data_IF_596777405113
#
_entry.id   IF_596777405113
#
_cell.length_a   1.000
_cell.length_b   1.000
_cell.length_c   1.000
_cell.angle_alpha   90.00
_cell.angle_beta   90.00
_cell.angle_gamma   90.00
#
_symmetry.space_group_name_H-M   'P 1'
#
loop_
_entity.id
_entity.type
_entity.pdbx_description
1 polymer ?
#
# COMPACT_ATOMS: atom_id res chain seq x y z
N UNK A 1 33.47 19.04 7.76
CA UNK A 1 32.09 20.39 7.44
C UNK A 1 32.48 21.48 7.31
N UNK A 2 31.93 21.94 6.13
CA UNK A 2 32.30 23.34 5.78
C UNK A 2 30.88 23.49 5.52
N UNK A 3 31.31 25.08 6.14
CA UNK A 3 29.64 25.87 6.82
C UNK A 3 29.02 25.99 4.90
N UNK A 4 27.52 25.35 4.85
CA UNK A 4 26.89 26.12 3.96
C UNK A 4 25.93 27.42 3.85
N UNK A 5 26.54 28.52 2.84
CA UNK A 5 26.20 29.50 2.80
C UNK A 5 24.81 29.96 2.83
N UNK A 6 23.96 29.97 4.05
CA UNK A 6 22.49 30.18 4.04
C UNK A 6 22.11 31.73 3.25
N UNK A 7 23.29 32.50 2.36
CA UNK A 7 22.83 33.50 1.99
C UNK A 7 22.01 32.98 0.89
N UNK A 8 22.27 32.38 0.18
CA UNK A 8 21.59 31.57 -1.39
C UNK A 8 20.11 31.41 -1.28
N UNK A 9 19.56 31.63 -0.34
CA UNK A 9 18.05 31.22 0.08
C UNK A 9 16.90 32.75 -0.02
N UNK A 10 17.87 33.86 0.22
CA UNK A 10 16.89 34.80 0.66
C UNK A 10 17.43 35.63 -0.62
N UNK A 11 17.55 35.68 -1.55
CA UNK A 11 17.49 36.10 -2.94
C UNK A 11 16.43 36.16 -3.91
N UNK A 12 15.54 35.16 -4.03
CA UNK A 12 14.45 35.06 -5.23
C UNK A 12 13.41 35.69 -4.55
N UNK A 13 13.23 36.84 -4.12
CA UNK A 13 12.25 38.24 -4.08
C UNK A 13 12.63 39.17 -4.05
N UNK A 14 13.04 39.76 -5.62
CA UNK A 14 13.34 40.74 -6.24
C UNK A 14 13.27 40.74 -7.51
N UNK A 15 12.53 41.33 -7.86
CA UNK A 15 11.98 40.89 -9.71
C UNK A 15 12.69 42.61 -9.90
N UNK A 16 13.72 42.68 -10.74
CA UNK A 16 14.86 43.42 -11.03
C UNK A 16 14.64 42.95 -12.67
N UNK A 17 13.82 42.90 -13.10
CA UNK A 17 13.76 43.23 -15.22
C UNK A 17 15.29 43.56 -15.31
N UNK A 18 15.84 42.24 -15.64
CA UNK A 18 17.33 42.30 -16.36
C UNK A 18 17.16 42.54 -18.06
N UNK A 19 17.69 43.57 -18.63
CA UNK A 19 17.78 44.07 -20.17
C UNK A 19 17.80 42.50 -20.74
N UNK A 20 18.18 41.43 -20.54
CA UNK A 20 18.78 40.59 -21.36
C UNK A 20 17.53 39.47 -21.29
N UNK A 21 17.46 38.27 -22.45
CA UNK A 21 16.78 37.57 -22.01
C UNK A 21 17.36 36.22 -21.52
N UNK A 22 16.63 35.80 -20.10
CA UNK A 22 17.23 34.39 -19.58
C UNK A 22 17.93 33.40 -20.50
N UNK A 23 17.89 33.12 -22.40
CA UNK A 23 18.48 32.15 -22.43
C UNK A 23 19.86 32.35 -22.70
N UNK A 24 20.06 34.18 -22.93
CA UNK A 24 21.86 35.12 -23.38
C UNK A 24 22.20 34.25 -22.40
N UNK A 25 21.97 34.83 -20.79
CA UNK A 25 22.71 34.39 -19.20
C UNK A 25 22.74 33.15 -19.59
N UNK A 26 22.31 31.92 -19.60
CA UNK A 26 21.95 30.51 -19.51
C UNK A 26 22.80 30.07 -20.94
N UNK A 27 23.56 30.58 -21.56
CA UNK A 27 24.29 29.98 -23.09
C UNK A 27 25.28 30.55 -22.37
N UNK A 28 25.51 31.51 -21.98
CA UNK A 28 26.80 32.13 -21.30
C UNK A 28 27.70 31.55 -20.20
N UNK A 29 26.30 31.34 -19.09
CA UNK A 29 26.85 30.91 -17.64
C UNK A 29 27.55 29.35 -18.45
N UNK A 30 27.00 28.53 -19.46
CA UNK A 30 27.73 27.51 -19.41
C UNK A 30 28.70 27.22 -20.65
N UNK A 31 28.88 28.55 -21.20
CA UNK A 31 30.07 28.44 -22.10
C UNK A 31 30.97 29.13 -21.08
N UNK A 32 31.05 29.66 -20.01
CA UNK A 32 32.35 30.32 -18.96
C UNK A 32 32.06 28.89 -17.87
N UNK A 33 31.41 27.86 -18.21
CA UNK A 33 31.67 26.71 -17.58
C UNK A 33 32.59 25.58 -18.03
N UNK A 34 32.31 25.49 -19.44
CA UNK A 34 33.26 24.94 -20.32
C UNK A 34 34.65 25.27 -20.31
N UNK A 35 34.34 26.68 -19.84
CA UNK A 35 35.82 27.48 -20.01
C UNK A 35 36.62 27.44 -18.93
N UNK A 36 36.18 26.64 -17.91
CA UNK A 36 36.99 26.49 -16.30
C UNK A 36 37.81 25.05 -16.48
N UNK A 37 38.84 25.17 -16.05
CA UNK A 37 40.01 24.10 -15.76
C UNK A 37 39.69 23.04 -15.24
N UNK A 38 38.97 23.55 -14.25
CA UNK A 38 38.69 22.52 -13.39
C UNK A 38 36.67 21.44 -13.68
N UNK A 39 36.32 22.18 -15.03
CA UNK A 39 35.11 21.45 -15.01
C UNK A 39 34.67 20.33 -15.29
N UNK A 40 35.72 19.03 -15.58
CA UNK A 40 36.28 17.59 -15.56
C UNK A 40 35.98 17.33 -14.64
N UNK A 41 36.54 17.70 -13.30
CA UNK A 41 36.71 17.18 -11.76
C UNK A 41 35.60 17.12 -11.25
N UNK A 42 34.71 18.54 -11.42
CA UNK A 42 33.43 19.09 -11.00
C UNK A 42 31.99 17.98 -11.64
N UNK A 43 32.65 18.17 -12.29
CA UNK A 43 31.51 16.52 -12.99
C UNK A 43 31.47 15.17 -12.24
N UNK A 44 32.76 15.22 -12.70
CA UNK A 44 32.96 13.55 -12.07
C UNK A 44 32.39 13.28 -10.41
N UNK A 45 32.73 14.95 -9.61
CA UNK A 45 32.29 15.08 -8.15
C UNK A 45 30.48 15.10 -7.85
N UNK A 46 30.25 15.95 -9.19
CA UNK A 46 28.39 15.52 -9.36
C UNK A 46 28.00 14.10 -9.61
N UNK A 47 28.95 13.44 -10.51
CA UNK A 47 28.67 12.18 -10.64
C UNK A 47 28.69 11.35 -9.79
N UNK A 48 29.66 11.45 -8.87
CA UNK A 48 29.56 10.35 -7.47
C UNK A 48 28.93 10.66 -6.37
N UNK A 49 28.44 11.86 -6.49
CA UNK A 49 27.26 12.45 -5.56
C UNK A 49 26.13 12.15 -5.26
N UNK A 50 25.33 11.89 -7.22
CA UNK A 50 24.32 11.61 -7.66
C UNK A 50 24.22 9.86 -7.59
N UNK A 51 25.16 9.19 -8.01
CA UNK A 51 25.38 7.86 -7.62
C UNK A 51 25.16 7.55 -6.07
N UNK A 52 25.89 8.48 -5.03
CA UNK A 52 25.66 8.05 -4.04
C UNK A 52 24.39 7.74 -3.71
N UNK A 53 24.09 9.50 -4.16
CA UNK A 53 22.47 9.53 -3.45
C UNK A 53 21.45 8.55 -3.94
N UNK A 54 21.41 7.74 -5.47
CA UNK A 54 20.56 6.82 -5.65
C UNK A 54 21.10 5.72 -5.14
N UNK A 55 22.22 5.27 -4.82
CA UNK A 55 22.78 3.72 -3.96
C UNK A 55 22.29 3.68 -3.00
N UNK A 56 22.34 5.02 -1.64
CA UNK A 56 21.30 5.43 -0.38
C UNK A 56 20.31 4.99 -0.19
N UNK A 57 19.46 6.09 -1.50
CA UNK A 57 17.69 5.88 -1.25
C UNK A 57 17.15 4.78 -1.92
N UNK A 58 17.85 3.73 -3.01
CA UNK A 58 17.26 2.28 -3.19
C UNK A 58 17.84 1.45 -1.80
N UNK A 59 18.97 1.68 -1.36
CA UNK A 59 19.26 0.73 -0.30
C UNK A 59 18.06 1.08 1.13
N UNK A 60 17.45 2.57 1.05
CA UNK A 60 16.82 2.86 2.39
C UNK A 60 15.14 2.39 1.96
N UNK A 61 14.80 2.74 0.82
CA UNK A 61 13.70 2.19 0.01
C UNK A 61 13.52 0.57 0.66
N UNK A 62 14.68 0.14 0.13
CA UNK A 62 14.85 -1.84 0.34
C UNK A 62 14.00 -2.03 1.87
N UNK A 63 15.52 -1.41 2.67
CA UNK A 63 15.35 -1.36 3.77
C UNK A 63 13.73 -1.33 4.52
N UNK A 64 13.23 -0.40 4.40
CA UNK A 64 12.07 0.39 4.97
C UNK A 64 10.90 -0.17 4.29
N UNK A 65 11.08 -1.20 3.46
CA UNK A 65 9.84 -2.38 2.71
C UNK A 65 9.94 -3.67 3.16
N UNK A 66 11.37 -4.38 3.51
CA UNK A 66 11.64 -5.11 3.61
C UNK A 66 11.11 -6.01 5.00
N UNK A 67 12.55 -4.71 5.92
CA UNK A 67 12.87 -5.00 7.37
C UNK A 67 11.09 -5.05 8.39
N UNK A 68 10.09 -4.41 7.83
CA UNK A 68 8.80 -4.73 8.50
C UNK A 68 8.38 -6.32 8.22
N UNK A 69 8.23 -6.70 7.23
CA UNK A 69 7.62 -7.54 6.94
C UNK A 69 8.50 -8.82 6.99
N UNK A 70 9.79 -8.89 7.28
CA UNK A 70 10.54 -9.75 8.16
C UNK A 70 9.94 -9.61 9.17
N UNK A 71 10.00 -8.87 9.87
CA UNK A 71 10.26 -8.41 11.64
C UNK A 71 8.50 -9.14 11.43
N UNK A 72 7.36 -8.81 11.01
CA UNK A 72 6.29 -9.74 11.17
C UNK A 72 6.61 -10.98 10.93
N UNK A 73 6.81 -11.88 9.89
CA UNK A 73 7.19 -13.30 9.90
C UNK A 73 7.84 -13.63 10.75
N UNK A 74 8.93 -13.03 11.58
CA UNK A 74 9.64 -13.76 12.14
C UNK A 74 8.92 -13.75 14.10
N UNK A 75 8.08 -12.37 14.07
CA UNK A 75 7.64 -12.45 15.45
C UNK A 75 6.47 -13.36 16.11
N UNK A 76 5.75 -13.56 14.08
CA UNK A 76 4.33 -14.17 13.82
C UNK A 76 5.17 -15.65 14.69
N UNK A 77 6.46 -15.94 13.75
CA UNK A 77 6.68 -17.26 14.20
C UNK A 77 7.13 -18.28 15.28
N UNK A 78 7.96 -17.20 15.95
CA UNK A 78 8.97 -17.44 17.18
C UNK A 78 8.58 -16.91 18.82
N UNK A 79 7.35 -16.40 18.22
CA UNK A 79 7.02 -14.73 19.60
C UNK A 79 5.35 -14.91 19.57
N UNK A 80 4.82 -14.88 18.71
CA UNK A 80 3.30 -14.78 19.13
C UNK A 80 2.12 -15.56 18.95
N UNK A 81 3.09 -16.85 17.66
CA UNK A 81 2.57 -17.64 17.85
C UNK A 81 2.34 -18.60 18.58
N UNK A 82 3.40 -18.92 19.39
CA UNK A 82 3.47 -19.60 20.84
C UNK A 82 3.08 -19.55 21.53
N UNK A 83 3.14 -17.90 22.05
CA UNK A 83 2.36 -17.06 23.07
C UNK A 83 0.81 -17.22 22.72
N UNK A 84 -0.11 -16.77 21.16
CA UNK A 84 -1.21 -16.97 21.28
C UNK A 84 -1.60 -18.44 21.31
N UNK A 85 -1.36 -19.71 20.72
CA UNK A 85 -1.63 -20.65 20.65
C UNK A 85 -1.46 -21.35 22.21
N UNK A 86 -0.53 -21.06 22.96
CA UNK A 86 -0.68 -21.39 24.49
C UNK A 86 -1.65 -20.54 25.13
N UNK A 87 -1.88 -18.86 24.61
CA UNK A 87 -2.93 -18.73 25.78
C UNK A 87 -4.62 -19.54 25.15
N UNK A 88 -4.38 -19.58 24.23
CA UNK A 88 -5.92 -20.20 23.45
C UNK A 88 -5.99 -21.52 24.15
N UNK A 89 -5.29 -22.19 24.23
CA UNK A 89 -5.30 -23.35 24.96
C UNK A 89 -5.75 -23.06 26.10
N UNK A 90 -5.39 -22.26 26.57
CA UNK A 90 -5.97 -22.38 28.53
C UNK A 90 -7.32 -21.81 28.34
N UNK A 91 -7.89 -20.61 27.52
CA UNK A 91 -8.83 -19.75 27.83
C UNK A 91 -10.11 -20.34 26.72
N UNK A 92 -9.84 -21.29 26.00
CA UNK A 92 -11.05 -21.40 25.14
C UNK A 92 -11.80 -20.34 24.80
N UNK A 93 -11.84 -19.36 24.03
CA UNK A 93 -12.66 -18.35 24.13
C UNK A 93 -13.67 -18.51 23.28
N UNK A 94 -14.62 -19.63 22.91
CA UNK A 94 -15.10 -19.99 21.93
C UNK A 94 -14.83 -20.34 20.67
N UNK A 95 -15.22 -20.98 19.41
CA UNK A 95 -15.30 -21.24 18.38
C UNK A 95 -15.30 -20.44 16.95
N UNK A 96 -16.39 -19.08 17.57
CA UNK A 96 -16.01 -17.92 16.79
C UNK A 96 -16.04 -17.06 17.43
N UNK A 97 -14.54 -15.99 16.71
CA UNK A 97 -14.37 -14.57 17.02
C UNK A 97 -15.36 -13.50 16.95
N UNK A 98 -16.13 -13.98 15.45
CA UNK A 98 -17.13 -12.53 15.47
C UNK A 98 -18.33 -13.29 14.63
N UNK A 99 -19.46 -12.88 14.87
CA UNK A 99 -20.80 -13.02 14.19
C UNK A 99 -20.64 -13.45 12.74
N UNK A 100 -20.04 -13.06 11.67
CA UNK A 100 -19.72 -12.97 10.87
C UNK A 100 -18.95 -14.43 10.11
N UNK A 101 -18.00 -14.68 10.83
CA UNK A 101 -17.26 -16.13 11.15
C UNK A 101 -18.47 -17.11 11.55
N UNK A 102 -19.19 -17.09 12.54
CA UNK A 102 -20.12 -17.97 12.85
C UNK A 102 -21.31 -18.52 11.65
N UNK A 103 -22.28 -17.15 10.93
CA UNK A 103 -22.95 -17.00 10.08
C UNK A 103 -22.17 -18.01 8.94
N UNK A 104 -20.90 -18.06 8.38
CA UNK A 104 -20.23 -18.34 7.23
C UNK A 104 -20.57 -19.66 7.65
N UNK A 105 -20.28 -20.41 8.84
CA UNK A 105 -19.72 -21.73 9.59
C UNK A 105 -21.11 -22.44 9.16
N UNK A 106 -22.20 -21.86 9.71
CA UNK A 106 -23.25 -22.45 9.60
C UNK A 106 -23.95 -22.74 8.25
N UNK A 107 -23.87 -21.61 6.98
CA UNK A 107 -23.97 -21.38 5.68
C UNK A 107 -23.06 -22.58 5.42
N UNK A 108 -22.06 -22.28 5.49
CA UNK A 108 -21.55 -24.26 4.84
C UNK A 108 -21.94 -25.38 5.53
N UNK A 109 -21.98 -25.58 6.72
CA UNK A 109 -22.74 -26.59 7.41
C UNK A 109 -23.96 -27.31 6.71
N UNK A 110 -25.07 -25.72 6.62
CA UNK A 110 -26.40 -26.41 6.14
C UNK A 110 -26.35 -26.45 4.03
N UNK A 111 -24.90 -25.98 3.50
CA UNK A 111 -24.76 -26.51 2.38
C UNK A 111 -24.54 -27.88 2.20
N UNK A 112 -23.52 -28.53 2.95
CA UNK A 112 -23.09 -29.99 2.99
C UNK A 112 -24.31 -31.27 3.35
N UNK A 113 -25.67 -30.47 4.46
CA UNK A 113 -26.77 -31.18 4.55
C UNK A 113 -27.73 -31.45 3.33
N UNK A 114 -27.52 -29.86 2.91
CA UNK A 114 -28.59 -29.62 1.66
C UNK A 114 -27.92 -30.93 0.38
N UNK A 115 -26.69 -30.72 0.52
CA UNK A 115 -26.21 -31.50 -0.92
C UNK A 115 -25.97 -33.05 -0.38
N UNK A 116 -25.49 -33.78 0.99
CA UNK A 116 -25.62 -35.00 1.22
C UNK A 116 -27.46 -35.80 1.37
N UNK A 117 -28.16 -34.31 1.62
CA UNK A 117 -29.40 -34.95 1.37
C UNK A 117 -30.31 -35.12 0.18
N UNK A 118 -29.63 -34.28 -0.68
CA UNK A 118 -29.76 -34.52 -2.28
C UNK A 118 -29.40 -35.79 -3.11
N UNK A 119 -28.12 -36.04 -3.17
CA UNK A 119 -27.34 -37.48 -2.71
C UNK A 119 -28.16 -38.99 -2.55
N UNK A 120 -28.75 -38.07 -1.41
CA UNK A 120 -29.32 -39.66 -0.94
C UNK A 120 -30.86 -39.88 -1.76
N UNK A 121 -31.32 -38.20 -2.18
CA UNK A 121 -32.79 -38.75 -2.64
C UNK A 121 -33.00 -39.18 -4.09
N UNK A 122 -31.42 -39.09 -5.02
CA UNK A 122 -30.95 -39.02 -6.24
C UNK A 122 -30.86 -41.10 -6.18
N UNK A 123 -30.96 -41.37 -5.00
CA UNK A 123 -29.58 -43.15 -4.67
C UNK A 123 -28.59 -42.93 -5.03
N UNK A 124 -28.06 -42.32 -4.58
CA UNK A 124 -26.27 -42.43 -4.80
C UNK A 124 -25.91 -42.93 -3.29
N UNK A 125 -26.67 -43.14 -2.50
CA UNK A 125 -26.91 -43.48 -1.04
C UNK A 125 -27.76 -44.68 -1.04
N UNK A 126 -28.12 -46.23 -1.75
CA UNK A 126 -29.32 -46.63 -1.46
C UNK A 126 -29.93 -47.23 -0.56
N UNK A 127 -28.65 -47.63 0.96
CA UNK A 127 -28.87 -48.29 1.59
C UNK A 127 -27.78 -47.73 3.11
N UNK A 128 -27.67 -46.35 2.62
CA UNK A 128 -27.12 -45.48 4.23
C UNK A 128 -28.05 -45.80 5.27
N UNK A 129 -27.63 -45.79 6.48
CA UNK A 129 -28.07 -45.16 7.52
C UNK A 129 -28.16 -44.18 8.21
N UNK A 130 -29.29 -43.89 9.01
CA UNK A 130 -29.69 -42.73 9.78
C UNK A 130 -28.09 -42.56 10.30
N UNK A 131 -27.79 -43.27 11.14
CA UNK A 131 -26.81 -43.41 12.12
C UNK A 131 -25.08 -42.86 11.01
N UNK A 132 -25.18 -43.40 9.99
CA UNK A 132 -23.67 -42.74 9.02
C UNK A 132 -24.21 -41.62 8.72
N UNK A 133 -25.07 -41.27 8.18
CA UNK A 133 -25.68 -39.67 7.64
C UNK A 133 -25.51 -38.66 9.16
N UNK A 134 -25.99 -38.95 10.30
CA UNK A 134 -25.62 -37.99 11.45
C UNK A 134 -24.34 -37.84 11.59
N UNK A 135 -23.41 -39.31 11.72
CA UNK A 135 -22.25 -39.03 11.41
C UNK A 135 -21.32 -38.63 10.52
N UNK A 136 -21.34 -38.74 9.54
CA UNK A 136 -21.20 -37.91 8.60
C UNK A 136 -21.12 -36.12 8.68
N UNK A 137 -22.16 -35.75 9.09
CA UNK A 137 -22.57 -34.58 9.67
C UNK A 137 -21.92 -34.20 10.60
N UNK A 138 -21.95 -34.76 11.52
CA UNK A 138 -20.70 -34.43 12.79
C UNK A 138 -19.52 -34.35 12.61
N UNK A 139 -18.90 -35.49 11.79
CA UNK A 139 -17.71 -34.96 11.21
C UNK A 139 -16.94 -33.94 10.50
N UNK A 140 -18.37 -33.54 9.74
CA UNK A 140 -18.13 -32.42 8.25
C UNK A 140 -18.28 -30.69 9.94
N UNK A 141 -19.33 -30.73 10.69
CA UNK A 141 -19.29 -29.07 11.56
C UNK A 141 -17.65 -29.37 12.81
N UNK A 142 -16.78 -30.94 13.01
CA UNK A 142 -16.00 -30.87 13.74
C UNK A 142 -14.97 -30.19 12.74
N UNK A 143 -15.38 -30.53 11.71
CA UNK A 143 -13.81 -30.33 10.64
C UNK A 143 -14.12 -28.29 10.37
N UNK A 144 -15.06 -27.86 10.52
CA UNK A 144 -15.74 -27.00 10.12
C UNK A 144 -15.20 -26.08 11.16
N UNK A 145 -15.60 -26.76 12.59
CA UNK A 145 -15.23 -26.02 13.62
C UNK A 145 -13.74 -25.27 13.88
N UNK A 146 -13.08 -26.54 13.47
CA UNK A 146 -11.17 -26.79 13.44
C UNK A 146 -11.01 -25.52 12.53
N UNK A 147 -11.40 -25.29 11.48
CA UNK A 147 -11.12 -24.00 10.34
C UNK A 147 -11.52 -23.33 10.86
N UNK A 148 -12.52 -22.54 11.78
CA UNK A 148 -12.70 -21.07 11.88
C UNK A 148 -12.23 -20.74 13.11
N UNK A 149 -11.66 -21.86 14.18
CA UNK A 149 -10.58 -21.67 15.31
C UNK A 149 -9.39 -21.41 14.79
N UNK A 150 -9.18 -22.20 13.87
CA UNK A 150 -7.23 -21.99 13.33
C UNK A 150 -7.61 -20.66 12.62
N UNK A 151 -8.52 -20.18 11.88
CA UNK A 151 -8.68 -18.61 11.42
C UNK A 151 -8.70 -17.48 12.48
N UNK A 152 -9.41 -18.09 13.49
CA UNK A 152 -9.54 -16.52 14.31
C UNK A 152 -8.36 -17.01 15.33
N UNK A 153 -7.33 -17.95 15.94
CA UNK A 153 -6.21 -17.92 16.18
C UNK A 153 -5.49 -17.02 14.81
N UNK A 154 -5.27 -17.70 13.71
CA UNK A 154 -4.05 -16.26 12.75
C UNK A 154 -5.17 -15.02 12.85
N UNK A 155 -5.90 -14.95 12.53
CA UNK A 155 -6.20 -13.55 13.03
C UNK A 155 -5.71 -12.41 14.46
N UNK A 156 -6.05 -13.12 15.33
CA UNK A 156 -4.79 -12.81 16.33
C UNK A 156 -3.88 -12.61 16.81
N UNK A 157 -3.09 -13.46 15.67
CA UNK A 157 -1.77 -13.48 15.60
C UNK A 157 -1.32 -12.37 14.39
N UNK A 158 -1.82 -12.19 13.45
CA UNK A 158 -2.02 -11.45 12.39
C UNK A 158 -1.96 -9.84 12.84
N UNK A 159 -2.70 -9.46 13.59
CA UNK A 159 -2.91 -8.43 14.69
C UNK A 159 -1.79 -7.95 15.33
N UNK A 160 -1.42 -8.96 16.16
CA UNK A 160 0.18 -8.82 17.03
C UNK A 160 1.17 -8.54 16.48
N UNK A 161 1.73 -9.58 15.28
CA UNK A 161 2.35 -9.32 14.43
C UNK A 161 2.76 -8.07 13.47
N UNK A 162 1.57 -7.51 12.85
CA UNK A 162 1.05 -6.42 12.23
C UNK A 162 1.84 -5.26 13.43
N UNK A 163 1.54 -5.40 14.93
CA UNK A 163 2.08 -4.21 15.98
C UNK A 163 3.26 -3.96 15.68
N UNK A 164 4.06 -5.44 15.81
CA UNK A 164 5.80 -5.19 15.77
C UNK A 164 6.01 -4.55 14.53
N UNK A 165 5.52 -4.76 13.51
CA UNK A 165 5.87 -4.74 12.13
C UNK A 165 5.57 -2.82 11.81
N UNK A 166 4.66 -2.38 12.72
CA UNK A 166 4.26 -1.10 12.56
C UNK A 166 5.22 -0.29 13.68
N UNK A 167 5.88 -0.63 14.78
CA UNK A 167 6.58 -0.52 15.45
C UNK A 167 7.69 0.07 14.74
N UNK A 168 8.14 -1.10 14.12
CA UNK A 168 10.17 -1.39 13.35
C UNK A 168 9.99 -0.21 11.96
N UNK A 169 8.20 0.02 11.34
CA UNK A 169 8.41 1.02 10.36
C UNK A 169 8.54 2.38 10.71
N UNK A 170 8.20 2.63 12.39
CA UNK A 170 7.88 3.80 12.86
C UNK A 170 9.74 3.84 13.25
N UNK A 171 10.21 2.86 13.78
CA UNK A 171 11.37 3.01 14.24
C UNK A 171 12.64 3.21 12.94
N UNK A 172 12.41 2.59 12.09
CA UNK A 172 13.50 3.09 10.72
C UNK A 172 13.36 4.45 10.38
N UNK A 173 11.44 5.12 10.50
CA UNK A 173 11.40 6.44 10.05
C UNK A 173 12.43 7.22 11.54
N UNK A 174 12.06 7.06 12.18
CA UNK A 174 12.66 8.06 13.05
C UNK A 174 14.26 8.02 12.88
N UNK A 175 14.50 6.92 13.47
CA UNK A 175 16.45 6.17 13.23
C UNK A 175 17.20 6.74 11.81
N UNK A 176 16.12 7.06 10.23
CA UNK A 176 16.93 6.86 9.12
C UNK A 176 15.93 8.58 9.18
N UNK A 177 16.54 9.49 9.45
CA UNK A 177 15.64 10.98 8.97
C UNK A 177 16.77 11.27 8.15
N UNK A 178 18.20 11.22 7.87
CA UNK A 178 19.50 11.64 6.98
C UNK A 178 19.21 11.07 6.10
N UNK A 179 18.65 9.51 5.97
CA UNK A 179 18.79 8.32 4.79
C UNK A 179 17.19 8.59 4.04
N UNK A 180 16.11 9.42 5.09
CA UNK A 180 14.70 9.91 4.29
C UNK A 180 15.22 10.73 3.65
N UNK A 181 15.95 11.97 4.58
CA UNK A 181 16.36 13.49 3.63
C UNK A 181 16.73 13.40 2.33
N UNK A 182 17.88 12.45 1.68
CA UNK A 182 18.55 12.16 1.08
C UNK A 182 17.63 11.15 -0.07
N UNK A 183 16.65 10.26 0.09
CA UNK A 183 15.74 9.84 -0.55
C UNK A 183 14.23 10.94 -1.43
N UNK A 184 14.05 11.59 -0.27
CA UNK A 184 13.25 12.66 -0.79
C UNK A 184 14.20 13.59 -1.85
N UNK A 185 15.30 13.72 -1.64
CA UNK A 185 16.47 14.78 -2.72
C UNK A 185 16.27 13.74 -3.47
N UNK A 186 16.30 12.47 -3.78
CA UNK A 186 16.39 11.53 -5.04
C UNK A 186 15.05 12.00 -5.64
N UNK A 187 14.38 11.78 -4.91
CA UNK A 187 12.60 11.69 -5.33
C UNK A 187 12.05 12.65 -6.37
N UNK A 188 12.90 14.11 -5.52
CA UNK A 188 12.47 15.25 -5.86
C UNK A 188 13.53 16.16 -7.17
N UNK A 189 14.86 14.70 -7.53
CA UNK A 189 15.32 14.86 -8.43
C UNK A 189 15.15 14.22 -9.87
N UNK A 190 14.61 13.31 -9.18
CA UNK A 190 13.83 12.64 -10.64
C UNK A 190 12.21 12.89 -10.63
N UNK A 191 11.61 13.59 -10.65
CA UNK A 191 10.70 14.07 -10.73
C UNK A 191 10.93 15.65 -10.99
N UNK A 192 11.79 16.60 -11.00
CA UNK A 192 11.86 17.52 -11.16
C UNK A 192 12.94 17.33 -12.99
N UNK A 193 13.58 16.60 -12.70
CA UNK A 193 14.36 15.88 -13.97
C UNK A 193 13.88 15.64 -15.35
N UNK A 194 12.31 15.06 -15.43
CA UNK A 194 11.09 14.80 -15.46
C UNK A 194 10.24 16.23 -16.69
N UNK A 195 10.83 15.93 -18.22
CA UNK A 195 9.75 16.83 -18.85
C UNK A 195 8.18 17.27 -18.31
N UNK A 196 7.69 18.35 -18.53
CA UNK A 196 6.27 18.31 -18.15
C UNK A 196 4.94 17.74 -17.92
N UNK A 197 5.04 17.23 -19.86
CA UNK A 197 4.48 16.36 -20.35
C UNK A 197 4.36 15.08 -19.76
N UNK A 198 5.75 14.91 -19.49
CA UNK A 198 6.18 13.24 -18.62
C UNK A 198 5.50 13.40 -17.31
N UNK A 199 6.00 14.51 -16.59
CA UNK A 199 5.51 14.85 -15.40
C UNK A 199 3.24 14.51 -15.14
N UNK A 200 2.53 15.18 -16.16
CA UNK A 200 1.32 15.11 -16.27
C UNK A 200 0.95 13.79 -16.51
N UNK A 201 1.51 12.84 -17.41
CA UNK A 201 1.45 11.87 -17.88
C UNK A 201 1.72 10.61 -16.47
N UNK A 202 2.67 10.70 -15.83
CA UNK A 202 3.09 9.83 -14.36
C UNK A 202 2.24 10.50 -13.73
N UNK A 203 1.27 11.05 -13.52
CA UNK A 203 0.16 11.51 -12.47
C UNK A 203 -0.95 10.89 -13.15
N UNK A 204 -1.39 11.32 -14.15
CA UNK A 204 -2.51 10.76 -14.73
C UNK A 204 -2.44 9.11 -14.92
N UNK A 205 -1.67 8.27 -15.26
CA UNK A 205 -1.12 7.14 -15.03
C UNK A 205 -1.34 6.61 -13.36
N UNK A 206 -0.92 6.94 -12.68
CA UNK A 206 -0.68 6.91 -11.26
C UNK A 206 -2.44 6.47 -10.48
N UNK A 207 -3.40 8.21 -11.31
CA UNK A 207 -4.75 8.19 -10.53
C UNK A 207 -5.59 7.35 -11.51
N UNK A 208 -5.37 6.78 -12.08
CA UNK A 208 -6.16 5.99 -13.18
C UNK A 208 -5.65 4.51 -12.39
N UNK A 209 -4.95 4.06 -12.37
CA UNK A 209 -4.13 2.97 -11.87
C UNK A 209 -4.92 2.35 -10.00
N UNK A 210 -4.55 3.67 -9.19
CA UNK A 210 -5.63 3.43 -7.79
C UNK A 210 -6.50 4.24 -7.43
N UNK A 211 -7.12 5.01 -8.26
CA UNK A 211 -8.10 5.43 -8.31
C UNK A 211 -9.12 4.68 -9.21
N UNK A 212 -8.86 4.78 -10.73
CA UNK A 212 -9.72 4.09 -11.67
C UNK A 212 -10.83 2.65 -10.98
N UNK A 213 -12.26 2.90 -10.71
CA UNK A 213 -13.30 1.94 -10.29
C UNK A 213 -13.09 1.02 -11.46
N UNK A 214 -12.45 -0.25 -11.64
CA UNK A 214 -12.26 -1.39 -12.36
C UNK A 214 -13.38 -2.19 -12.17
N UNK A 215 -14.18 -2.17 -10.99
CA UNK A 215 -14.85 -2.96 -10.43
C UNK A 215 -15.49 -2.68 -8.96
N UNK A 216 -16.59 -2.53 -9.01
CA UNK A 216 -16.73 -2.45 -7.71
C UNK A 216 -16.90 -4.07 -6.53
N UNK A 217 -16.45 -5.07 -7.25
CA UNK A 217 -15.97 -6.46 -6.88
C UNK A 217 -14.78 -6.40 -6.18
N UNK A 218 -13.94 -5.60 -7.14
CA UNK A 218 -12.46 -6.07 -6.33
C UNK A 218 -12.33 -4.94 -5.23
N UNK A 219 -13.15 -3.89 -4.67
CA UNK A 219 -13.20 -3.09 -3.56
C UNK A 219 -13.58 -4.64 -2.69
N UNK A 220 -14.65 -4.73 -2.97
CA UNK A 220 -15.30 -6.59 -1.68
C UNK A 220 -14.09 -7.60 -1.73
N UNK A 221 -13.15 -7.74 -2.77
CA UNK A 221 -12.63 -8.85 -2.22
C UNK A 221 -11.62 -7.95 -1.24
N UNK A 222 -10.59 -6.93 -1.52
CA UNK A 222 -9.65 -6.29 -1.13
C UNK A 222 -10.07 -6.01 0.56
N UNK A 223 -11.69 -5.57 1.23
CA UNK A 223 -12.30 -5.35 2.06
C UNK A 223 -12.36 -7.10 2.73
N UNK A 224 -12.75 -7.93 2.30
CA UNK A 224 -12.97 -9.11 2.60
C UNK A 224 -11.52 -9.54 3.35
N UNK A 225 -10.32 -9.44 2.88
CA UNK A 225 -9.02 -10.07 2.31
C UNK A 225 -8.49 -9.66 4.20
N UNK A 226 -8.71 -7.49 3.95
CA UNK A 226 -8.49 -7.00 4.89
C UNK A 226 -9.25 -7.23 6.12
N UNK A 227 -10.20 -7.55 6.20
CA UNK A 227 -11.10 -7.65 7.75
C UNK A 227 -10.73 -8.84 8.49
N UNK A 228 -10.62 -10.12 6.80
CA UNK A 228 -10.23 -11.38 7.50
C UNK A 228 -9.24 -11.46 8.39
N UNK A 229 -8.64 -10.76 7.69
CA UNK A 229 -6.59 -10.64 8.03
C UNK A 229 -6.71 -9.72 9.99
N UNK A 230 -7.50 -9.02 10.27
CA UNK A 230 -8.08 -8.52 11.41
C UNK A 230 -9.07 -9.00 12.37
N UNK A 231 -9.17 -10.74 11.52
CA UNK A 231 -10.54 -11.40 12.04
C UNK A 231 -11.68 -10.15 12.43
N UNK A 232 -12.13 -9.28 11.80
CA UNK A 232 -12.94 -8.33 11.93
C UNK A 232 -14.62 -8.77 11.03
N UNK A 233 -15.91 -8.35 11.25
CA UNK A 233 -16.98 -8.95 11.07
C UNK A 233 -16.98 -8.54 9.76
N UNK A 234 -17.38 -9.26 8.50
CA UNK A 234 -17.63 -8.99 6.96
C UNK A 234 -19.16 -8.33 6.74
N UNK A 235 -19.26 -7.54 7.86
CA UNK A 235 -20.50 -6.67 7.75
C UNK A 235 -20.87 -6.49 6.18
N UNK A 236 -21.98 -6.74 5.56
CA UNK A 236 -22.44 -6.59 3.73
C UNK A 236 -22.95 -5.13 3.77
N UNK A 237 -23.63 -4.59 4.83
CA UNK A 237 -23.74 -3.15 4.90
C UNK A 237 -22.36 -2.43 4.73
N UNK A 238 -21.68 -2.47 5.63
CA UNK A 238 -20.38 -2.00 5.64
C UNK A 238 -19.68 -1.71 4.38
N UNK A 239 -19.40 -2.93 4.07
CA UNK A 239 -18.95 -3.12 2.43
C UNK A 239 -19.59 -2.64 1.34
N UNK A 240 -20.95 -2.24 0.76
CA UNK A 240 -21.37 -2.24 0.19
C UNK A 240 -21.46 -0.31 0.54
N UNK A 241 -21.49 0.48 1.72
CA UNK A 241 -21.57 1.97 2.14
C UNK A 241 -19.92 2.04 1.67
N UNK A 242 -18.98 1.26 2.03
CA UNK A 242 -17.60 1.46 1.87
C UNK A 242 -16.99 1.88 0.11
N UNK A 243 -17.82 0.87 -0.68
CA UNK A 243 -17.54 0.69 -1.56
C UNK A 243 -18.25 1.50 -3.00
N UNK A 244 -19.68 1.73 -1.89
CA UNK A 244 -20.25 3.19 -3.17
C UNK A 244 -19.82 4.35 -2.78
N UNK A 245 -19.46 4.86 -1.23
CA UNK A 245 -18.98 5.89 -1.18
C UNK A 245 -17.31 6.32 -1.29
N UNK A 246 -16.29 5.87 -0.67
CA UNK A 246 -14.82 5.75 0.01
C UNK A 246 -14.28 5.85 -1.52
N UNK A 247 -14.23 4.98 -2.82
CA UNK A 247 -14.22 5.25 -4.10
C UNK A 247 -14.58 6.52 -4.60
N UNK A 248 -15.59 6.90 -5.01
CA UNK A 248 -15.73 7.93 -5.35
C UNK A 248 -15.03 9.18 -4.54
N UNK A 249 -15.07 9.03 -3.42
CA UNK A 249 -14.62 10.55 -2.98
C UNK A 249 -13.30 10.84 -3.04
N UNK A 250 -12.55 9.23 -2.81
CA UNK A 250 -11.18 9.32 -3.46
C UNK A 250 -10.67 9.78 -5.12
N UNK A 251 -11.64 9.43 -5.71
CA UNK A 251 -11.68 10.21 -7.05
C UNK A 251 -11.65 11.88 -7.38
N UNK A 252 -12.98 11.50 -6.59
CA UNK A 252 -12.86 13.25 -6.43
C UNK A 252 -11.93 14.22 -5.94
N UNK A 253 -11.32 14.17 -4.41
CA UNK A 253 -10.12 14.25 -4.38
C UNK A 253 -8.87 14.39 -5.16
N UNK A 254 -8.74 13.22 -5.57
CA UNK A 254 -7.44 13.17 -6.50
C UNK A 254 -7.61 14.19 -7.61
N UNK A 255 -8.72 14.11 -8.10
CA UNK A 255 -8.68 14.98 -9.87
C UNK A 255 -9.01 16.70 -9.12
N UNK A 256 -9.82 16.66 -8.48
CA UNK A 256 -9.28 18.07 -8.08
C UNK A 256 -8.15 18.17 -7.67
N UNK A 257 -7.49 17.84 -6.79
CA UNK A 257 -5.38 18.10 -6.38
C UNK A 257 -4.63 18.50 -7.59
N UNK A 258 -4.96 16.73 -8.53
CA UNK A 258 -4.33 17.01 -9.63
C UNK A 258 -4.67 17.98 -10.75
N UNK A 259 -6.20 18.93 -10.63
CA UNK A 259 -6.53 19.65 -11.48
C UNK A 259 -5.62 21.34 -10.84
N UNK A 260 -5.75 21.21 -9.64
CA UNK A 260 -5.09 22.62 -8.95
C UNK A 260 -3.57 22.38 -9.32
N UNK A 261 -3.08 20.89 -8.91
CA UNK A 261 -1.65 21.23 -9.59
C UNK A 261 -0.58 21.41 -11.03
N UNK A 262 -1.60 20.58 -11.43
CA UNK A 262 -1.27 21.28 -13.11
C UNK A 262 -2.04 22.57 -13.42
N UNK A 263 -2.83 23.32 -13.06
CA UNK A 263 -3.10 24.73 -13.07
C UNK A 263 -2.30 25.67 -12.39
N UNK A 264 -1.13 25.43 -11.42
CA UNK A 264 -0.02 25.83 -10.95
C UNK A 264 1.38 25.77 -11.23
N UNK A 265 1.29 24.94 -12.43
CA UNK A 265 2.66 24.49 -12.97
C UNK A 265 2.38 24.69 -14.34
N UNK A 266 1.82 24.63 -15.16
CA UNK A 266 1.59 24.97 -16.56
C UNK A 266 -0.20 25.10 -17.15
N UNK A 267 -0.31 26.19 -17.37
CA UNK A 267 -1.94 26.62 -18.22
C UNK A 267 -1.93 25.56 -19.40
N UNK A 268 -1.17 25.12 -19.79
CA UNK A 268 -1.01 24.13 -21.35
C UNK A 268 -1.15 22.59 -20.60
N UNK A 269 -0.53 22.30 -19.72
CA UNK A 269 -0.75 20.84 -19.19
C UNK A 269 -2.20 20.71 -19.07
N UNK A 270 -3.01 21.88 -18.40
CA UNK A 270 -4.51 21.76 -18.15
C UNK A 270 -5.46 21.61 -19.54
N UNK A 271 -5.09 22.16 -20.64
CA UNK A 271 -5.73 21.98 -21.94
C UNK A 271 -5.76 20.26 -22.26
N UNK A 272 -4.27 19.99 -21.92
CA UNK A 272 -4.08 18.57 -22.77
C UNK A 272 -4.29 17.55 -21.67
N UNK A 273 -5.14 17.73 -20.38
CA UNK A 273 -6.11 17.08 -19.00
C UNK A 273 -7.19 17.11 -20.06
N UNK A 274 -7.82 18.30 -19.94
CA UNK A 274 -8.83 18.22 -20.78
C UNK A 274 -9.24 17.90 -22.22
N UNK A 275 -8.27 17.75 -23.26
CA UNK A 275 -8.42 16.89 -24.41
C UNK A 275 -8.34 15.64 -24.36
N UNK A 276 -7.99 14.80 -23.30
CA UNK A 276 -8.02 13.14 -22.83
C UNK A 276 -8.93 12.72 -22.27
N UNK A 277 -9.60 13.83 -21.42
CA UNK A 277 -10.51 13.43 -20.46
C UNK A 277 -12.03 13.76 -20.69
N UNK A 278 -11.99 14.12 -22.22
CA UNK A 278 -13.54 14.30 -23.19
C UNK A 278 -13.38 13.23 -23.89
#
# INVERSE_FOLDING_TARGET
>A
MKYWNLKKLQQSTGDKMSPLPRSITTTFDKFKQELDPHAEVDALQEFRVSRYQTIASVKYLLVIIVAPIVLNQVSRHFIVGPVVDYAWNIKQPGIFLNASQEERAFVELQRFEEKLHFEILIGRFPDISDKLITQKIKERALLITREYVQESINAVKNILSDIFSVIMLYFLILSGRRELYIFKSFINELIYGLSDTAKAFLIILCTDIFVGFHSPHGWEVVLEIILRHFGLPESRDFIFLFISTFPVILDTIFKYWIFRYLNRVSPSAVATYHSMNE
#
